data_IF_936354650862
#
_entry.id   IF_936354650862
#
_cell.length_a   1.000
_cell.length_b   1.000
_cell.length_c   1.000
_cell.angle_alpha   90.00
_cell.angle_beta   90.00
_cell.angle_gamma   90.00
#
_symmetry.space_group_name_H-M   'P 1'
#
loop_
_entity.id
_entity.type
_entity.pdbx_description
1 polymer ?
#
# COMPACT_ATOMS: atom_id res chain seq x y z
N UNK A 1 16.83 23.89 3.73
CA UNK A 1 15.87 23.68 4.70
C UNK A 1 15.16 22.65 5.18
N UNK A 2 15.99 21.04 5.37
CA UNK A 2 15.54 19.88 5.55
C UNK A 2 15.64 19.35 6.90
N UNK A 3 14.75 19.15 7.24
CA UNK A 3 14.24 18.48 9.04
C UNK A 3 15.29 17.58 9.17
N UNK A 4 15.62 17.24 10.42
CA UNK A 4 17.42 16.00 10.34
C UNK A 4 16.71 14.98 10.04
N UNK A 5 17.04 13.96 9.81
CA UNK A 5 16.72 12.46 9.75
C UNK A 5 16.62 11.78 11.34
N UNK A 6 15.93 11.57 11.98
CA UNK A 6 15.39 11.10 13.66
C UNK A 6 15.51 9.40 13.10
N UNK A 7 16.58 8.63 13.52
CA UNK A 7 16.57 7.22 13.17
C UNK A 7 15.56 6.43 14.07
N UNK A 8 14.46 5.90 14.08
CA UNK A 8 14.22 5.03 14.16
C UNK A 8 14.53 4.13 15.50
N UNK A 9 14.13 4.58 16.75
CA UNK A 9 14.93 3.20 17.52
C UNK A 9 14.42 1.90 17.07
N UNK A 10 15.10 1.12 17.59
CA UNK A 10 15.13 -0.50 17.06
C UNK A 10 14.13 -1.33 17.59
N UNK A 11 13.06 -0.45 18.17
CA UNK A 11 12.00 -1.10 18.96
C UNK A 11 10.99 -0.64 18.71
N UNK A 12 10.74 0.49 17.63
CA UNK A 12 9.49 1.20 17.76
C UNK A 12 9.79 1.51 15.94
N UNK A 13 8.88 0.78 15.08
CA UNK A 13 8.47 0.77 13.60
C UNK A 13 7.79 2.05 12.93
N UNK A 14 6.88 3.10 14.04
CA UNK A 14 6.48 4.01 13.95
C UNK A 14 7.20 5.18 14.40
N UNK A 15 6.91 6.16 13.35
CA UNK A 15 7.33 7.66 13.59
C UNK A 15 6.02 8.41 14.31
N UNK A 16 6.32 8.80 15.73
CA UNK A 16 4.89 9.29 16.32
C UNK A 16 4.81 11.16 15.26
N UNK A 17 5.77 11.66 14.85
CA UNK A 17 5.96 12.97 14.12
C UNK A 17 4.90 12.99 12.74
N UNK A 18 5.44 11.73 12.52
CA UNK A 18 4.56 11.54 10.90
C UNK A 18 2.87 11.02 11.46
N UNK A 19 2.96 10.33 12.44
CA UNK A 19 1.52 10.09 12.83
C UNK A 19 0.49 11.32 13.28
N UNK A 20 1.12 12.40 13.51
CA UNK A 20 0.61 13.01 14.43
C UNK A 20 -0.03 14.39 13.47
N UNK A 21 1.04 14.22 12.03
CA UNK A 21 0.96 15.25 10.36
C UNK A 21 -0.25 14.71 10.14
N UNK A 22 -0.53 13.34 9.81
CA UNK A 22 -1.23 12.18 9.03
C UNK A 22 -2.69 12.58 10.04
N UNK A 23 -2.82 12.66 10.87
CA UNK A 23 -4.06 12.87 12.25
C UNK A 23 -4.32 14.42 12.35
N UNK A 24 -3.61 15.19 11.91
CA UNK A 24 -3.92 16.60 11.69
C UNK A 24 -5.18 16.69 10.05
N UNK A 25 -4.61 16.03 9.38
CA UNK A 25 -5.69 15.66 7.80
C UNK A 25 -6.50 14.65 8.04
N UNK A 26 -6.71 13.92 8.81
CA UNK A 26 -7.29 12.73 8.63
C UNK A 26 -8.92 12.77 8.55
N UNK A 27 -9.43 14.14 9.06
CA UNK A 27 -11.02 14.61 8.38
C UNK A 27 -11.32 14.48 6.53
N UNK A 28 -10.47 15.09 6.32
CA UNK A 28 -10.83 15.27 4.70
C UNK A 28 -10.06 13.80 4.32
N UNK A 29 -9.81 12.81 4.77
CA UNK A 29 -9.03 11.80 3.97
C UNK A 29 -10.06 10.96 3.25
N UNK A 30 -11.81 11.35 3.18
CA UNK A 30 -12.41 10.67 2.24
C UNK A 30 -13.21 12.15 0.87
N UNK A 31 -12.84 13.08 1.45
CA UNK A 31 -13.05 14.24 0.71
C UNK A 31 -12.47 13.72 -1.12
N UNK A 32 -12.97 13.73 -1.68
CA UNK A 32 -12.82 12.97 -2.98
C UNK A 32 -12.25 14.78 -3.75
N UNK A 33 -12.23 15.49 -3.73
CA UNK A 33 -11.55 16.84 -3.79
C UNK A 33 -10.70 17.54 -2.94
N UNK A 34 -10.64 17.04 -1.85
CA UNK A 34 -9.87 17.71 -1.00
C UNK A 34 -7.85 17.01 -0.94
N UNK A 35 -7.40 17.29 0.06
CA UNK A 35 -5.78 17.40 -0.30
C UNK A 35 -5.47 15.54 -0.88
N UNK A 36 -6.07 14.81 -0.21
CA UNK A 36 -6.10 13.46 -1.05
C UNK A 36 -6.67 12.62 -2.34
N UNK A 37 -6.61 13.78 -3.24
CA UNK A 37 -7.89 13.80 -4.53
C UNK A 37 -6.81 12.99 -5.63
N UNK A 38 -5.71 13.20 -5.09
CA UNK A 38 -4.25 12.03 -6.39
C UNK A 38 -4.31 10.88 -5.58
N UNK A 39 -5.15 10.47 -4.49
CA UNK A 39 -4.94 9.00 -3.63
C UNK A 39 -6.11 8.49 -4.65
N UNK A 40 -7.00 9.06 -4.21
CA UNK A 40 -8.53 8.81 -4.66
C UNK A 40 -8.22 8.41 -6.37
N UNK A 41 -8.08 9.43 -6.70
CA UNK A 41 -7.56 9.26 -8.30
C UNK A 41 -6.81 8.01 -8.97
N UNK A 42 -5.82 7.40 -7.92
CA UNK A 42 -5.14 6.46 -8.35
C UNK A 42 -5.77 5.25 -7.98
N UNK A 43 -6.98 5.02 -6.92
CA UNK A 43 -7.34 3.82 -7.00
C UNK A 43 -7.60 2.75 -7.64
N UNK A 44 -8.35 2.83 -8.80
CA UNK A 44 -8.58 2.49 -9.92
C UNK A 44 -7.25 1.57 -10.23
N UNK A 45 -6.74 2.27 -10.66
CA UNK A 45 -5.30 1.40 -11.57
C UNK A 45 -4.42 0.55 -10.32
N UNK A 46 -4.55 1.24 -9.07
CA UNK A 46 -4.09 0.50 -8.13
C UNK A 46 -4.80 -0.82 -7.86
N UNK A 47 -5.96 -0.87 -7.98
CA UNK A 47 -7.06 -1.88 -7.80
C UNK A 47 -6.77 -2.76 -8.65
N UNK A 48 -6.73 -2.53 -10.52
CA UNK A 48 -6.27 -3.51 -10.96
C UNK A 48 -5.00 -4.09 -10.93
N UNK A 49 -3.89 -3.41 -10.94
CA UNK A 49 -2.89 -4.09 -10.42
C UNK A 49 -2.68 -5.06 -9.82
N UNK A 50 -2.95 -4.71 -8.35
CA UNK A 50 -3.04 -5.80 -7.46
C UNK A 50 -4.01 -7.32 -7.74
N UNK A 51 -4.80 -6.86 -8.31
CA UNK A 51 -5.91 -7.83 -8.77
C UNK A 51 -4.96 -9.01 -9.87
N UNK A 52 -4.60 -8.03 -10.64
CA UNK A 52 -3.76 -8.69 -11.96
C UNK A 52 -2.60 -9.85 -11.11
N UNK A 53 -1.80 -9.06 -10.35
CA UNK A 53 -0.64 -9.59 -9.62
C UNK A 53 -1.39 -10.65 -8.59
N UNK A 54 -2.43 -10.58 -7.88
CA UNK A 54 -3.20 -11.81 -7.37
C UNK A 54 -3.51 -12.85 -8.29
N UNK A 55 -4.10 -12.69 -9.48
CA UNK A 55 -4.53 -13.86 -10.49
C UNK A 55 -3.39 -14.25 -10.76
N UNK A 56 -2.32 -13.59 -11.39
CA UNK A 56 -0.89 -14.22 -12.14
C UNK A 56 -0.28 -14.88 -10.37
N UNK A 57 0.07 -14.73 -9.79
CA UNK A 57 0.60 -15.26 -8.50
C UNK A 57 -0.27 -16.76 -8.38
N UNK A 58 -1.88 -16.29 -8.28
CA UNK A 58 -2.58 -17.72 -8.24
C UNK A 58 -2.26 -18.88 -9.35
N UNK A 59 -2.15 -18.38 -10.43
CA UNK A 59 -2.18 -19.03 -11.79
C UNK A 59 -0.50 -19.92 -11.80
N UNK A 60 0.26 -19.19 -11.54
CA UNK A 60 1.68 -19.80 -10.95
C UNK A 60 1.67 -20.97 -10.17
N UNK A 61 0.98 -20.91 -8.72
CA UNK A 61 0.85 -21.80 -7.78
C UNK A 61 0.15 -22.76 -8.22
N UNK A 62 -1.00 -22.87 -9.11
CA UNK A 62 -1.45 -23.83 -9.37
C UNK A 62 -0.87 -24.79 -10.72
N UNK A 63 -0.18 -24.23 -11.61
CA UNK A 63 0.09 -24.54 -12.65
C UNK A 63 1.50 -25.83 -12.08
N UNK A 64 2.22 -24.87 -10.88
CA UNK A 64 3.05 -26.23 -10.24
C UNK A 64 2.47 -27.42 -9.79
N UNK A 65 1.40 -27.61 -9.17
CA UNK A 65 0.61 -28.83 -8.58
C UNK A 65 0.23 -29.52 -9.89
N UNK A 66 -0.32 -28.70 -11.19
CA UNK A 66 -0.84 -29.73 -12.12
C UNK A 66 0.33 -30.58 -12.73
N UNK A 67 1.71 -30.23 -12.48
CA UNK A 67 2.66 -30.84 -12.92
C UNK A 67 3.74 -31.75 -12.48
N UNK A 68 3.16 -31.77 -11.01
CA UNK A 68 3.20 -33.11 -10.46
C UNK A 68 2.15 -34.22 -10.24
N UNK A 69 1.73 -34.36 -11.09
CA UNK A 69 0.39 -35.33 -11.28
C UNK A 69 -0.31 -35.41 -12.35
N UNK A 70 1.03 -36.21 -13.26
CA UNK A 70 0.56 -36.52 -14.47
C UNK A 70 1.06 -37.94 -14.32
N UNK A 71 0.13 -38.99 -14.63
CA UNK A 71 1.12 -40.47 -14.76
C UNK A 71 2.36 -40.29 -15.71
#
# INVERSE_FOLDING_TARGET
>A
MTAPYKPLSKSATIDADEAYRFAQTAEHWWDANGPFRPLHKLNPARLDFIRTAIMRHKKNRWRIIATLQRP
#
